data_IF_983969563098
#
_entry.id   IF_983969563098
#
_cell.length_a   1.000
_cell.length_b   1.000
_cell.length_c   1.000
_cell.angle_alpha   90.00
_cell.angle_beta   90.00
_cell.angle_gamma   90.00
#
_symmetry.space_group_name_H-M   'P 1'
#
loop_
_entity.id
_entity.type
_entity.pdbx_description
1 polymer ?
#
# COMPACT_ATOMS: atom_id res chain seq x y z
N UNK A 1 -12.73 -24.07 -3.31
CA UNK A 1 -11.93 -22.40 -3.21
C UNK A 1 -12.50 -21.96 -4.17
N UNK A 2 -12.50 -20.64 -3.78
CA UNK A 2 -12.68 -19.75 -4.55
C UNK A 2 -11.65 -19.17 -5.34
N UNK A 3 -11.63 -18.94 -6.39
CA UNK A 3 -10.64 -18.52 -7.87
C UNK A 3 -10.91 -17.07 -7.45
N UNK A 4 -8.85 -16.75 -7.30
CA UNK A 4 -8.73 -15.49 -7.39
C UNK A 4 -7.67 -14.84 -8.50
N UNK A 5 -8.31 -13.72 -8.67
CA UNK A 5 -8.35 -13.15 -9.75
C UNK A 5 -6.85 -12.16 -10.09
N UNK A 6 -5.71 -12.63 -10.77
CA UNK A 6 -4.50 -11.21 -10.05
C UNK A 6 -4.18 -10.40 -11.42
N UNK A 7 -4.67 -9.57 -10.93
CA UNK A 7 -4.06 -8.13 -12.00
C UNK A 7 -2.86 -7.43 -11.77
N UNK A 8 -2.30 -7.01 -12.90
CA UNK A 8 -1.09 -6.11 -12.50
C UNK A 8 -1.51 -5.04 -13.34
N UNK A 9 -1.26 -3.68 -12.56
CA UNK A 9 -1.11 -2.28 -13.22
C UNK A 9 -0.35 -1.88 -14.42
N UNK A 10 0.87 -2.64 -14.29
CA UNK A 10 2.36 -2.56 -15.11
C UNK A 10 3.10 -0.84 -15.35
N UNK A 11 2.16 -0.54 -14.23
CA UNK A 11 2.68 1.17 -13.97
C UNK A 11 3.13 1.65 -12.47
N UNK A 12 4.20 2.47 -12.33
CA UNK A 12 5.18 3.06 -11.22
C UNK A 12 4.34 4.20 -11.33
N UNK A 13 3.34 4.40 -11.53
CA UNK A 13 2.57 5.94 -11.75
C UNK A 13 1.65 5.93 -10.80
N UNK A 14 1.78 6.59 -9.40
CA UNK A 14 0.88 6.28 -8.28
C UNK A 14 -0.21 7.08 -8.40
N UNK A 15 -1.26 7.87 -9.62
CA UNK A 15 -1.98 8.08 -9.77
C UNK A 15 -3.00 7.41 -10.65
N UNK A 16 -2.25 6.61 -11.59
CA UNK A 16 -2.94 5.43 -12.49
C UNK A 16 -2.81 4.51 -11.94
N UNK A 17 -1.86 3.70 -10.38
CA UNK A 17 -1.99 3.00 -9.83
C UNK A 17 -3.58 2.85 -8.48
N UNK A 18 -3.58 3.84 -8.11
CA UNK A 18 -4.79 4.11 -6.91
C UNK A 18 -6.31 4.19 -8.04
N UNK A 19 -6.29 4.87 -9.32
CA UNK A 19 -7.37 4.72 -10.31
C UNK A 19 -7.18 3.42 -10.63
N UNK A 20 -6.55 2.61 -10.88
CA UNK A 20 -6.55 1.09 -11.78
C UNK A 20 -7.50 0.33 -9.98
N UNK A 21 -7.04 0.04 -9.14
CA UNK A 21 -7.16 -0.10 -7.47
C UNK A 21 -8.53 -0.25 -7.41
N UNK A 22 -9.49 1.81 -7.25
CA UNK A 22 -10.98 2.02 -7.37
C UNK A 22 -11.24 1.88 -8.47
N UNK A 23 -10.91 1.41 -9.80
CA UNK A 23 -11.47 1.14 -11.04
C UNK A 23 -12.25 -0.63 -10.61
N UNK A 24 -11.25 -1.33 -10.23
CA UNK A 24 -11.53 -2.53 -9.81
C UNK A 24 -12.46 -2.91 -8.74
N UNK A 25 -12.24 -2.10 -7.54
CA UNK A 25 -13.09 -1.64 -6.34
C UNK A 25 -14.23 -1.34 -6.73
N UNK A 26 -14.71 -0.95 -7.60
CA UNK A 26 -15.86 0.06 -7.78
C UNK A 26 -16.91 -0.71 -9.43
N UNK A 27 -16.21 -1.05 -10.19
CA UNK A 27 -16.72 -1.61 -11.72
C UNK A 27 -16.98 -3.58 -11.44
N UNK A 28 -15.97 -4.12 -10.32
CA UNK A 28 -16.45 -5.64 -10.43
C UNK A 28 -16.88 -5.58 -9.40
N UNK A 29 -18.02 -6.26 -9.36
CA UNK A 29 -19.02 -6.10 -8.38
C UNK A 29 -19.12 -7.29 -7.60
N UNK A 30 -18.04 -8.58 -8.14
CA UNK A 30 -18.40 -9.62 -7.51
C UNK A 30 -16.66 -10.43 -8.00
N UNK A 31 -16.56 -11.10 -6.64
CA UNK A 31 -14.97 -12.23 -7.12
C UNK A 31 -14.07 -11.60 -6.26
N UNK A 32 -12.99 -12.51 -5.77
CA UNK A 32 -11.85 -11.90 -5.13
C UNK A 32 -10.54 -11.74 -6.11
N UNK A 33 -10.47 -10.60 -6.35
CA UNK A 33 -9.00 -10.08 -6.91
C UNK A 33 -8.05 -10.06 -6.23
N UNK A 34 -6.68 -9.68 -6.62
CA UNK A 34 -5.05 -10.12 -5.61
C UNK A 34 -4.76 -8.81 -6.91
N UNK A 35 -3.92 -8.03 -6.19
CA UNK A 35 -3.38 -6.57 -6.92
C UNK A 35 -1.88 -6.94 -6.28
N UNK A 36 -0.38 -6.72 -7.01
CA UNK A 36 0.55 -6.47 -6.55
C UNK A 36 1.30 -5.25 -7.46
N UNK A 37 1.56 -4.47 -6.67
CA UNK A 37 1.94 -3.14 -7.51
C UNK A 37 3.09 -2.10 -6.89
N UNK A 38 3.52 -1.27 -7.95
CA UNK A 38 4.79 -0.16 -7.10
C UNK A 38 4.13 1.21 -7.66
N UNK A 39 4.41 1.97 -6.95
CA UNK A 39 4.83 3.26 -6.73
C UNK A 39 6.38 3.83 -7.04
N UNK A 40 6.74 4.43 -7.98
CA UNK A 40 8.21 5.53 -7.59
C UNK A 40 8.20 6.96 -7.22
N UNK A 41 9.14 6.81 -5.60
CA UNK A 41 9.33 7.97 -5.51
C UNK A 41 8.39 8.80 -5.35
N UNK A 42 7.77 8.28 -3.91
CA UNK A 42 5.86 8.96 -3.88
C UNK A 42 5.45 8.89 -2.83
N UNK A 43 4.97 10.07 -2.15
CA UNK A 43 3.84 10.01 -0.67
C UNK A 43 2.75 9.66 -1.16
N UNK A 44 2.07 8.88 -0.59
CA UNK A 44 0.88 8.34 -0.24
C UNK A 44 0.16 9.04 0.89
N UNK A 45 -0.96 10.00 0.95
CA UNK A 45 -1.64 10.64 2.18
C UNK A 45 -3.10 9.66 2.23
N UNK A 46 -3.31 9.74 3.24
CA UNK A 46 -4.75 8.65 3.61
C UNK A 46 -5.59 9.98 3.02
N UNK A 47 -7.08 9.44 3.35
CA UNK A 47 -7.97 10.05 3.04
C UNK A 47 -8.45 11.48 3.67
N UNK A 48 -8.20 11.18 5.10
CA UNK A 48 -8.53 12.56 5.64
C UNK A 48 -7.29 12.89 6.80
N UNK A 49 -6.55 13.25 5.66
CA UNK A 49 -4.98 13.34 6.51
C UNK A 49 -4.79 15.40 5.57
N UNK A 50 -4.34 16.16 6.56
CA UNK A 50 -4.03 17.36 6.08
C UNK A 50 -2.72 17.17 5.54
N UNK A 51 -2.66 17.24 3.91
CA UNK A 51 -1.57 17.13 2.97
C UNK A 51 -0.54 17.99 3.31
N UNK A 52 -0.56 19.12 3.79
CA UNK A 52 0.56 20.00 4.19
C UNK A 52 1.16 20.06 4.86
N UNK A 53 0.52 19.39 6.70
CA UNK A 53 1.00 18.69 7.65
C UNK A 53 2.12 17.64 7.96
N UNK A 54 1.13 16.73 6.56
CA UNK A 54 2.20 15.37 6.61
C UNK A 54 3.50 15.42 5.76
N UNK A 55 3.87 16.35 5.25
CA UNK A 55 4.78 16.00 3.93
C UNK A 55 5.71 17.38 4.78
N UNK A 56 7.40 17.25 4.46
CA UNK A 56 7.86 18.07 4.17
C UNK A 56 8.50 18.93 2.88
N UNK A 57 7.48 19.50 2.56
CA UNK A 57 7.44 21.18 0.89
C UNK A 57 9.27 21.15 0.68
N UNK A 58 10.25 21.38 1.37
CA UNK A 58 11.28 21.21 0.85
C UNK A 58 12.38 20.38 0.37
N UNK A 59 11.94 19.41 1.63
CA UNK A 59 12.22 18.24 0.79
C UNK A 59 11.89 17.24 -0.37
N UNK A 60 9.85 17.30 -0.28
CA UNK A 60 9.28 16.84 -1.70
C UNK A 60 9.84 17.41 -2.83
N UNK A 61 10.43 18.98 -2.74
CA UNK A 61 10.68 19.55 -3.86
C UNK A 61 11.74 19.58 -4.22
N UNK A 62 13.01 19.31 -3.35
CA UNK A 62 14.29 18.76 -3.87
C UNK A 62 14.34 17.08 -4.34
N UNK A 63 13.91 16.51 -3.59
CA UNK A 63 13.59 15.07 -4.31
C UNK A 63 12.59 14.84 -5.41
N UNK A 64 12.19 15.61 -5.96
CA UNK A 64 11.07 15.50 -6.84
C UNK A 64 10.07 14.45 -6.83
N UNK A 65 9.32 14.36 -5.26
CA UNK A 65 8.35 13.39 -4.69
C UNK A 65 7.27 13.92 -5.25
N UNK A 66 6.53 12.60 -5.79
CA UNK A 66 5.24 12.84 -6.37
C UNK A 66 4.64 12.54 -5.23
N UNK A 67 3.36 13.78 -5.11
CA UNK A 67 2.16 13.65 -3.42
C UNK A 67 1.03 13.10 -3.99
N UNK A 68 0.40 11.84 -4.11
CA UNK A 68 -1.24 11.75 -3.92
C UNK A 68 -1.93 11.17 -2.89
N UNK A 69 -3.32 11.63 -2.96
CA UNK A 69 -4.09 11.06 -1.68
C UNK A 69 -5.01 9.98 -2.06
N UNK A 70 -4.57 8.66 -1.11
CA UNK A 70 -5.34 7.23 -1.52
C UNK A 70 -6.87 7.31 -1.04
N UNK A 71 -7.87 7.15 -1.26
CA UNK A 71 -9.05 6.49 -1.01
C UNK A 71 -9.54 5.62 0.33
N UNK A 72 -8.21 5.14 0.71
CA UNK A 72 -8.49 4.76 2.55
C UNK A 72 -7.65 5.71 3.28
N UNK A 73 -8.81 5.47 4.30
CA UNK A 73 -7.69 5.90 5.59
C UNK A 73 -6.24 5.82 5.87
N UNK A 74 -6.16 5.82 7.42
CA UNK A 74 -4.30 5.95 7.87
C UNK A 74 -3.63 6.83 7.72
N UNK A 75 -2.02 6.62 8.33
CA UNK A 75 -1.15 7.61 7.58
C UNK A 75 -0.80 8.07 6.58
N UNK A 76 0.26 8.70 6.52
CA UNK A 76 1.37 8.47 4.59
C UNK A 76 2.23 7.87 4.82
N UNK A 77 2.53 7.81 4.10
CA UNK A 77 3.35 6.66 3.51
C UNK A 77 4.12 6.83 2.47
N UNK A 78 5.39 6.65 2.59
CA UNK A 78 6.28 6.89 1.00
C UNK A 78 6.84 5.89 0.48
N UNK A 79 6.73 5.27 -0.54
CA UNK A 79 6.94 4.40 -1.76
C UNK A 79 7.78 4.88 -2.83
N UNK A 80 9.18 3.79 -2.82
CA UNK A 80 10.01 3.40 -3.54
C UNK A 80 9.78 2.66 -4.47
N UNK A 81 10.71 1.74 -5.33
CA UNK A 81 10.96 1.32 -6.13
C UNK A 81 11.32 -0.26 -5.18
N UNK A 82 12.07 0.17 -4.01
CA UNK A 82 11.90 -0.92 -2.61
C UNK A 82 11.02 -1.46 -1.56
N UNK A 83 9.81 -0.45 -2.09
CA UNK A 83 8.59 -1.10 -1.60
C UNK A 83 7.50 -1.81 -2.61
N UNK A 84 6.85 -3.18 -2.34
CA UNK A 84 5.69 -3.98 -2.87
C UNK A 84 4.67 -3.70 -1.93
N UNK A 85 3.23 -3.00 -2.73
CA UNK A 85 2.20 -2.81 -2.55
C UNK A 85 1.18 -4.01 -3.15
N UNK A 86 0.54 -4.26 -2.01
CA UNK A 86 -0.96 -5.71 -2.49
C UNK A 86 -1.67 -5.29 -2.32
N UNK A 87 -2.72 -5.63 -2.89
CA UNK A 87 -4.39 -5.40 -2.61
C UNK A 87 -5.27 -6.84 -2.57
N UNK A 88 -5.94 -6.77 -1.66
CA UNK A 88 -6.97 -7.37 -1.76
C UNK A 88 -8.46 -6.89 -2.22
N UNK A 89 -9.19 -6.93 -2.92
CA UNK A 89 -10.23 -6.83 -3.14
C UNK A 89 -11.42 -8.05 -3.27
N UNK A 90 -12.55 -7.94 -2.13
CA UNK A 90 -13.61 -8.90 -2.44
C UNK A 90 -14.47 -8.58 -1.99
N UNK A 91 -15.79 -9.49 -2.18
CA UNK A 91 -17.32 -9.02 -1.09
C UNK A 91 -16.86 -9.15 0.26
N UNK A 92 -17.53 -7.72 0.62
CA UNK A 92 -18.12 -7.36 2.17
C UNK A 92 -18.80 -8.66 2.80
N UNK A 93 -19.71 -9.29 1.85
CA UNK A 93 -20.43 -10.30 2.73
C UNK A 93 -21.52 -9.72 3.47
N UNK A 94 -21.48 -10.60 4.58
CA UNK A 94 -22.05 -9.57 6.35
C UNK A 94 -21.18 -8.97 6.52
N UNK A 95 -19.76 -8.45 6.61
CA UNK A 95 -19.13 -7.62 7.04
C UNK A 95 -19.22 -6.27 6.90
N UNK A 96 -20.22 -5.73 8.12
CA UNK A 96 -20.56 -4.12 8.23
C UNK A 96 -19.08 -3.13 9.05
N UNK A 97 -18.35 -4.12 9.70
CA UNK A 97 -16.75 -3.67 10.66
C UNK A 97 -15.87 -4.33 9.04
N UNK A 98 -14.54 -3.47 9.58
CA UNK A 98 -12.96 -3.35 9.34
C UNK A 98 -12.67 -4.68 9.65
N UNK A 99 -12.34 -5.63 8.62
CA UNK A 99 -11.82 -7.17 9.44
C UNK A 99 -10.40 -7.63 8.74
N UNK A 100 -9.28 -6.76 9.76
CA UNK A 100 -7.95 -6.94 8.92
C UNK A 100 -7.71 -7.76 9.10
N UNK A 101 -7.45 -8.58 9.91
CA UNK A 101 -6.88 -9.93 10.52
C UNK A 101 -7.08 -10.93 9.20
N UNK A 102 -8.42 -10.65 8.18
CA UNK A 102 -8.53 -11.60 7.20
C UNK A 102 -7.38 -11.66 6.78
N UNK A 103 -7.08 -10.37 6.08
CA UNK A 103 -5.99 -9.81 5.06
C UNK A 103 -4.40 -10.10 5.56
N UNK A 104 -4.58 -9.60 6.56
CA UNK A 104 -3.09 -9.68 7.26
C UNK A 104 -2.47 -10.89 7.36
N UNK A 105 -3.33 -11.83 8.17
CA UNK A 105 -2.54 -13.33 8.04
C UNK A 105 -2.32 -13.96 6.96
N UNK A 106 -2.62 -14.24 5.64
CA UNK A 106 -2.32 -14.50 4.42
C UNK A 106 -0.42 -13.74 3.84
N UNK A 107 -0.33 -12.73 4.50
CA UNK A 107 0.51 -11.94 4.28
C UNK A 107 1.95 -12.16 5.10
N UNK A 108 1.70 -12.20 6.82
CA UNK A 108 1.99 -13.02 7.70
C UNK A 108 2.67 -14.37 7.72
N UNK A 109 1.88 -15.18 7.05
CA UNK A 109 2.24 -16.68 7.04
C UNK A 109 3.10 -16.85 5.38
N UNK A 110 2.84 -16.21 4.37
CA UNK A 110 3.78 -15.91 3.71
C UNK A 110 5.08 -15.31 3.90
N UNK A 111 5.07 -14.11 5.03
CA UNK A 111 6.55 -14.10 5.44
C UNK A 111 7.27 -15.33 6.06
N UNK A 112 6.37 -15.71 6.94
CA UNK A 112 6.89 -16.60 7.69
C UNK A 112 7.43 -18.23 6.89
N UNK A 113 6.57 -18.06 5.96
CA UNK A 113 7.06 -19.27 5.03
C UNK A 113 8.54 -18.77 4.12
N UNK A 114 9.15 -17.67 3.98
CA UNK A 114 10.27 -17.79 3.86
C UNK A 114 11.29 -17.64 5.35
N UNK A 115 10.75 -17.93 6.48
CA UNK A 115 11.70 -18.28 7.83
C UNK A 115 11.42 -17.34 8.31
N UNK A 116 10.95 -16.45 8.56
CA UNK A 116 10.90 -14.69 9.33
C UNK A 116 9.82 -15.39 10.17
N UNK A 117 10.68 -14.35 11.52
CA UNK A 117 9.64 -13.95 12.38
C UNK A 117 8.69 -13.34 12.10
N UNK A 118 7.48 -13.48 11.48
CA UNK A 118 6.55 -12.30 11.46
C UNK A 118 5.20 -12.42 12.31
N UNK A 119 5.07 -11.43 12.55
CA UNK A 119 3.77 -11.22 13.17
C UNK A 119 2.64 -9.52 13.25
N UNK A 120 1.19 -10.06 13.09
CA UNK A 120 0.59 -8.97 13.31
C UNK A 120 0.56 -8.05 13.54
N UNK A 121 0.78 -6.58 14.49
CA UNK A 121 0.64 -5.72 15.49
C UNK A 121 -0.10 -4.65 15.46
N UNK A 122 -0.72 -4.04 16.57
CA UNK A 122 -1.68 -3.38 16.79
C UNK A 122 -2.77 -3.51 15.76
N UNK A 123 -3.27 -2.46 15.29
CA UNK A 123 -4.55 -2.66 14.50
C UNK A 123 -3.91 -2.63 13.20
N UNK A 124 -2.88 -2.14 12.60
CA UNK A 124 -2.57 -2.31 10.86
C UNK A 124 -1.07 -2.54 10.40
N UNK A 125 -0.17 -3.11 11.43
CA UNK A 125 1.12 -2.98 11.33
C UNK A 125 1.19 -4.27 10.86
N UNK A 126 1.80 -5.20 10.30
CA UNK A 126 3.02 -6.19 10.10
C UNK A 126 4.52 -5.87 10.84
N UNK A 127 5.03 -6.66 11.85
CA UNK A 127 6.31 -7.09 12.46
C UNK A 127 7.28 -7.53 12.16
N UNK A 128 8.52 -7.34 11.78
CA UNK A 128 9.41 -8.81 11.28
C UNK A 128 10.38 -8.53 12.24
N UNK A 129 10.82 -9.61 13.34
CA UNK A 129 12.17 -9.25 14.70
C UNK A 129 11.52 -7.78 14.90
N UNK A 130 10.35 -7.41 15.44
CA UNK A 130 9.81 -6.64 15.78
C UNK A 130 9.99 -5.34 14.89
N UNK A 131 10.59 -5.38 14.08
CA UNK A 131 10.44 -3.68 13.11
C UNK A 131 9.26 -3.84 11.91
N UNK A 132 8.45 -2.69 11.88
CA UNK A 132 7.46 -2.84 11.24
C UNK A 132 8.11 -2.70 9.64
N UNK A 133 7.57 -3.70 8.98
CA UNK A 133 7.97 -3.59 8.02
C UNK A 133 6.88 -3.79 6.45
N UNK A 134 5.26 -3.63 7.45
CA UNK A 134 4.26 -3.23 6.18
C UNK A 134 3.31 -2.42 7.59
N UNK A 135 2.49 -1.24 6.81
CA UNK A 135 1.17 -0.72 7.53
C UNK A 135 0.04 -0.97 6.10
N UNK A 136 -0.98 -0.91 6.90
CA UNK A 136 -2.06 -1.64 6.16
C UNK A 136 -3.67 -0.34 6.07
N UNK A 137 -4.43 -0.38 5.42
CA UNK A 137 -5.46 0.23 5.47
C UNK A 137 -6.51 -0.76 4.71
N UNK A 138 -8.02 -0.50 4.74
CA UNK A 138 -8.92 -1.00 4.31
C UNK A 138 -10.51 0.02 4.44
N UNK A 139 -11.06 0.07 3.33
CA UNK A 139 -12.06 0.58 3.00
C UNK A 139 -13.17 -0.57 2.50
N UNK A 140 -14.66 -0.36 3.02
CA UNK A 140 -15.96 -1.06 2.31
C UNK A 140 -16.37 0.14 1.99
N UNK A 141 -17.07 -0.28 0.55
CA UNK A 141 -17.76 0.34 -0.30
C UNK A 141 -18.62 -0.72 -1.40
N UNK A 142 -20.27 -0.35 -1.31
CA UNK A 142 -20.65 -0.79 -2.80
C UNK A 142 -20.84 -2.50 -2.09
N UNK A 143 -20.81 -3.05 -1.05
CA UNK A 143 -20.68 -4.24 -0.61
C UNK A 143 -19.29 -4.89 -0.58
N UNK A 144 -18.10 -4.02 -1.67
CA UNK A 144 -16.42 -4.59 -1.73
C UNK A 144 -16.24 -4.21 -0.41
N UNK A 145 -14.80 -5.54 -0.22
CA UNK A 145 -13.84 -4.56 0.83
C UNK A 145 -12.29 -4.49 0.02
N UNK A 146 -12.13 -3.39 -0.10
CA UNK A 146 -10.37 -2.60 -0.39
C UNK A 146 -9.89 -3.18 0.64
N UNK A 147 -8.53 -4.18 0.75
CA UNK A 147 -7.62 -3.94 1.75
C UNK A 147 -6.28 -4.26 1.48
N UNK A 148 -5.74 -3.23 1.19
CA UNK A 148 -4.21 -2.77 0.66
C UNK A 148 -2.71 -2.53 1.78
N UNK A 149 -1.90 -3.05 1.10
CA UNK A 149 -0.64 -2.57 2.66
C UNK A 149 0.48 -2.56 1.57
N UNK A 150 1.51 -2.09 2.25
CA UNK A 150 3.19 -2.09 1.87
C UNK A 150 3.62 -2.68 2.48
N UNK A 151 4.85 -3.47 1.78
CA UNK A 151 5.83 -4.05 1.81
C UNK A 151 7.00 -4.00 1.73
N UNK A 152 7.77 -2.89 2.53
CA UNK A 152 8.93 -2.99 2.67
C UNK A 152 9.81 -3.44 2.53
N UNK A 153 10.71 -3.79 1.21
CA UNK A 153 11.02 -5.43 0.59
C UNK A 153 12.59 -4.60 1.04
N UNK A 154 13.40 -3.31 0.27
CA UNK A 154 14.66 -3.05 -0.01
C UNK A 154 14.21 -1.27 0.07
N UNK A 155 13.22 -0.15 0.56
CA UNK A 155 13.26 0.73 0.38
C UNK A 155 14.38 1.82 1.12
N UNK A 156 14.18 2.83 0.99
CA UNK A 156 15.23 3.88 1.38
C UNK A 156 14.69 4.41 2.68
N UNK A 157 15.60 4.09 3.69
CA UNK A 157 15.01 4.51 5.28
C UNK A 157 15.11 6.33 5.32
N UNK A 158 16.15 6.99 4.57
CA UNK A 158 16.23 8.26 4.45
C UNK A 158 15.25 9.00 3.91
N UNK A 159 14.37 8.55 2.84
CA UNK A 159 13.54 9.10 2.15
C UNK A 159 12.41 8.44 2.65
N UNK A 160 11.59 8.01 3.61
CA UNK A 160 10.69 7.70 4.45
C UNK A 160 10.76 9.17 5.47
N UNK A 161 12.38 9.21 6.17
CA UNK A 161 12.51 9.90 7.45
C UNK A 161 12.50 11.39 6.85
N UNK A 162 12.46 11.59 5.87
CA UNK A 162 13.08 13.04 5.22
C UNK A 162 11.47 13.35 4.47
N UNK A 163 10.49 12.81 3.92
CA UNK A 163 9.60 12.87 3.18
C UNK A 163 8.00 13.08 4.01
N UNK A 164 8.24 12.64 5.42
CA UNK A 164 7.11 12.76 6.15
C UNK A 164 7.78 13.34 7.09
N UNK A 165 6.37 14.13 7.49
CA UNK A 165 6.55 15.49 9.31
C UNK A 165 6.52 13.85 10.09
N UNK A 166 7.02 13.72 10.54
CA UNK A 166 6.41 12.64 12.16
C UNK A 166 5.86 13.29 13.08
N UNK A 167 4.62 13.79 13.28
CA UNK A 167 4.75 14.40 14.23
C UNK A 167 5.24 14.24 15.49
N UNK A 168 6.03 15.57 16.08
CA UNK A 168 6.86 15.53 17.10
C UNK A 168 6.24 15.51 18.54
N UNK A 169 4.58 15.85 18.36
CA UNK A 169 3.89 15.47 19.64
C UNK A 169 4.11 14.42 20.24
N UNK A 170 3.88 13.34 19.39
CA UNK A 170 4.02 11.73 19.73
C UNK A 170 5.38 11.34 19.55
N UNK A 171 6.67 12.14 19.72
CA UNK A 171 8.01 11.25 19.91
C UNK A 171 8.90 12.66 20.61
N UNK A 172 8.66 12.91 21.63
CA UNK A 172 9.69 13.12 22.06
C UNK A 172 11.20 12.79 22.74
N UNK A 173 12.04 13.22 21.88
CA UNK A 173 13.49 13.18 21.69
C UNK A 173 13.82 12.38 20.72
N UNK A 174 14.83 12.61 19.45
CA UNK A 174 15.56 12.08 18.34
C UNK A 174 14.66 11.74 17.58
N UNK A 175 14.26 12.27 16.80
CA UNK A 175 13.58 12.14 15.70
C UNK A 175 13.62 11.25 14.45
N UNK A 176 14.94 11.64 13.66
CA UNK A 176 15.45 10.38 12.45
C UNK A 176 16.25 9.28 13.44
N UNK A 177 16.27 8.84 13.99
CA UNK A 177 16.99 7.36 15.11
C UNK A 177 15.70 6.68 14.87
N UNK A 178 14.68 7.20 15.55
CA UNK A 178 13.60 6.62 15.97
C UNK A 178 12.88 5.76 15.29
N UNK A 179 13.02 6.46 13.87
CA UNK A 179 11.80 6.35 12.93
C UNK A 179 12.74 4.89 12.19
N UNK A 180 14.00 5.40 11.76
CA UNK A 180 15.11 3.78 10.89
C UNK A 180 15.31 2.83 12.25
N UNK A 181 14.66 2.90 13.65
CA UNK A 181 14.87 1.89 14.78
C UNK A 181 13.66 1.15 14.72
N UNK A 182 12.41 2.17 14.19
CA UNK A 182 11.12 1.19 13.97
C UNK A 182 10.65 0.66 12.80
N UNK A 183 11.39 1.02 11.52
CA UNK A 183 11.17 0.11 10.27
C UNK A 183 12.41 -0.84 9.93
N UNK A 184 11.54 -1.62 8.95
CA UNK A 184 12.60 -2.99 8.51
C UNK A 184 12.59 -2.75 7.32
N UNK A 185 13.50 -3.26 6.34
CA UNK A 185 13.39 -3.75 5.13
C UNK A 185 13.20 -5.42 5.41
N UNK A 186 12.26 -5.91 4.55
CA UNK A 186 12.04 -7.70 4.97
C UNK A 186 13.14 -8.12 4.26
N UNK A 187 14.39 -7.28 3.24
CA UNK A 187 15.19 -8.23 2.51
C UNK A 187 16.45 -8.40 3.79
N UNK A 188 16.46 -7.86 4.75
CA UNK A 188 17.33 -7.46 5.48
C UNK A 188 17.21 -8.60 6.57
N UNK A 189 16.19 -9.23 6.59
CA UNK A 189 16.06 -10.27 7.48
C UNK A 189 16.04 -11.60 6.98
N UNK A 190 15.77 -12.07 5.64
CA UNK A 190 15.89 -12.99 4.88
C UNK A 190 17.39 -13.85 5.13
N UNK A 191 16.80 -15.09 5.74
CA UNK A 191 18.07 -16.16 6.23
C UNK A 191 18.68 -16.13 4.41
N UNK A 192 17.99 -15.85 3.14
CA UNK A 192 18.68 -16.17 1.90
C UNK A 192 18.22 -15.46 1.10
N UNK A 193 19.48 -14.31 0.73
CA UNK A 193 19.01 -13.28 -0.40
C UNK A 193 18.11 -13.39 -1.35
N UNK A 194 17.69 -12.34 -1.69
CA UNK A 194 16.36 -12.58 -2.83
C UNK A 194 16.41 -10.83 -3.70
N UNK A 195 15.85 -10.72 -4.97
CA UNK A 195 15.74 -9.66 -5.18
C UNK A 195 14.25 -9.57 -5.43
N UNK A 196 13.82 -8.33 -5.23
CA UNK A 196 12.51 -7.75 -5.60
C UNK A 196 11.40 -8.66 -6.28
N UNK A 197 11.80 -8.61 -7.36
CA UNK A 197 11.29 -9.96 -8.34
C UNK A 197 10.85 -11.01 -8.27
N UNK A 198 11.72 -12.08 -7.63
CA UNK A 198 11.68 -13.29 -6.72
C UNK A 198 10.57 -13.24 -5.87
N UNK A 199 10.83 -12.38 -4.86
CA UNK A 199 9.62 -12.08 -3.90
C UNK A 199 8.42 -11.79 -4.12
N UNK A 200 8.24 -10.84 -4.98
CA UNK A 200 7.10 -10.47 -6.21
C UNK A 200 6.75 -12.01 -6.65
N UNK A 201 6.94 -12.69 -7.08
CA UNK A 201 6.84 -13.66 -7.72
C UNK A 201 6.65 -14.91 -6.49
N UNK A 202 6.97 -14.89 -5.83
CA UNK A 202 6.49 -15.54 -4.44
C UNK A 202 5.78 -15.30 -3.69
N UNK A 203 5.55 -14.48 -3.50
CA UNK A 203 3.79 -13.60 -3.38
C UNK A 203 2.74 -13.30 -3.79
N UNK A 204 3.26 -13.76 -4.94
CA UNK A 204 1.61 -13.87 -5.93
C UNK A 204 1.61 -15.82 -5.88
N UNK A 205 2.39 -16.44 -5.87
CA UNK A 205 2.27 -17.76 -5.61
C UNK A 205 1.08 -18.11 -4.04
N UNK A 206 1.78 -17.36 -3.01
CA UNK A 206 1.82 -17.85 -1.66
C UNK A 206 0.13 -17.40 -1.23
N UNK A 207 -0.12 -16.00 -2.12
CA UNK A 207 -1.29 -15.21 -1.75
C UNK A 207 -2.44 -15.54 -2.50
N UNK A 208 -2.16 -16.21 -3.92
CA UNK A 208 -3.30 -16.64 -4.61
C UNK A 208 -3.56 -18.14 -4.35
N UNK A 209 -2.89 -19.32 -3.69
CA UNK A 209 -3.00 -20.36 -3.81
C UNK A 209 -3.19 -21.64 -4.79
N UNK A 210 -3.82 -22.23 -4.78
CA UNK A 210 -3.86 -23.18 -5.94
C UNK A 210 -5.33 -22.78 -6.97
N UNK A 211 -5.94 -21.41 -6.72
CA UNK A 211 -6.59 -21.03 -7.65
C UNK A 211 -6.81 -19.68 -8.28
N UNK A 212 -5.02 -19.38 -8.79
CA UNK A 212 -5.08 -18.15 -9.58
C UNK A 212 -5.64 -18.59 -11.02
N UNK A 213 -6.27 -17.41 -11.26
CA UNK A 213 -6.11 -16.68 -12.49
C UNK A 213 -5.74 -15.32 -13.21
N UNK A 214 -4.78 -15.60 -13.81
CA UNK A 214 -4.10 -14.31 -14.41
C UNK A 214 -4.81 -13.73 -15.22
N UNK A 215 -5.12 -12.09 -15.23
CA UNK A 215 -6.72 -11.22 -15.86
C UNK A 215 -5.28 -10.27 -16.48
N UNK A 216 -5.84 -9.99 -17.15
CA UNK A 216 -6.23 -8.32 -17.29
C UNK A 216 -7.41 -7.15 -17.99
N UNK A 217 -7.02 -6.05 -17.34
CA UNK A 217 -8.57 -5.08 -17.60
C UNK A 217 -8.35 -4.94 -19.38
N UNK A 218 -10.04 -5.11 -20.22
CA UNK A 218 -9.87 -4.49 -21.29
C UNK A 218 -9.30 -2.89 -21.95
N UNK A 219 -9.03 -2.48 -23.09
CA UNK A 219 -8.33 -1.58 -23.35
C UNK A 219 -9.78 -0.73 -23.25
N UNK A 220 -10.77 -0.64 -23.10
CA UNK A 220 -11.84 0.09 -22.68
C UNK A 220 -11.86 0.48 -21.17
N UNK A 221 -11.72 -0.91 -20.04
CA UNK A 221 -11.48 -0.12 -19.08
C UNK A 221 -10.49 0.47 -18.56
N UNK A 222 -9.22 -0.20 -18.98
CA UNK A 222 -7.65 1.02 -18.90
C UNK A 222 -7.92 2.20 -19.32
N UNK A 223 -8.86 2.32 -20.61
CA UNK A 223 -9.01 3.88 -21.01
C UNK A 223 -9.94 4.81 -19.98
N UNK A 224 -10.48 4.35 -18.96
CA UNK A 224 -11.46 4.44 -17.98
C UNK A 224 -10.86 4.59 -16.50
N UNK A 225 -9.44 3.68 -16.58
CA UNK A 225 -8.69 4.10 -15.48
C UNK A 225 -7.68 5.22 -15.76
N UNK A 226 -7.21 5.27 -16.80
CA UNK A 226 -6.90 6.29 -17.25
C UNK A 226 -7.40 7.93 -16.96
N UNK A 227 -8.84 7.80 -17.12
CA UNK A 227 -9.57 8.90 -17.31
C UNK A 227 -9.81 9.30 -15.92
N UNK A 228 -9.95 8.42 -14.51
CA UNK A 228 -10.38 8.14 -13.45
C UNK A 228 -8.61 8.98 -12.98
N UNK A 229 -7.60 8.47 -13.27
CA UNK A 229 -6.19 8.95 -12.65
C UNK A 229 -6.34 10.84 -13.15
N UNK A 230 -6.80 10.81 -14.06
CA UNK A 230 -6.19 12.69 -14.74
C UNK A 230 -7.42 13.21 -14.10
N UNK A 231 -8.81 13.08 -13.96
CA UNK A 231 -10.61 13.67 -13.33
C UNK A 231 -10.14 13.56 -11.60
N UNK A 232 -9.23 12.68 -11.15
CA UNK A 232 -9.41 12.74 -9.71
C UNK A 232 -7.88 12.64 -9.30
N UNK A 233 -7.21 11.04 -9.65
CA UNK A 233 -5.94 11.04 -8.52
C UNK A 233 -4.75 12.25 -9.07
N UNK A 234 -4.42 12.98 -10.10
CA UNK A 234 -3.58 14.15 -10.61
C UNK A 234 -4.18 15.15 -10.02
N UNK A 235 -5.31 15.27 -9.83
CA UNK A 235 -5.90 16.89 -9.53
C UNK A 235 -5.43 17.32 -7.97
N UNK A 236 -5.11 18.44 -8.10
CA UNK A 236 -5.23 19.62 -6.77
C UNK A 236 -6.22 19.41 -5.59
N UNK A 237 -6.83 19.29 -6.49
CA UNK A 237 -8.67 19.72 -5.52
C UNK A 237 -8.85 18.14 -4.53
N UNK A 238 -8.23 17.20 -5.67
CA UNK A 238 -8.61 15.72 -4.77
C UNK A 238 -7.01 15.96 -3.50
N UNK A 239 -5.53 15.62 -3.88
CA UNK A 239 -4.62 15.37 -3.20
C UNK A 239 -4.22 16.57 -1.98
N UNK A 240 -4.97 17.85 -1.99
CA UNK A 240 -4.54 19.17 -1.26
C UNK A 240 -6.09 19.72 -1.06
N UNK A 241 -6.48 19.73 -1.74
CA UNK A 241 -8.43 20.86 -1.84
C UNK A 241 -8.91 19.88 -0.86
N UNK A 242 -9.12 18.56 -0.49
CA UNK A 242 -10.05 17.88 0.64
C UNK A 242 -9.45 17.87 1.46
N UNK A 243 -7.78 17.81 1.98
CA UNK A 243 -7.54 18.63 3.41
C UNK A 243 -8.13 19.26 4.24
N UNK A 244 -8.83 18.75 5.59
CA UNK A 244 -9.83 19.39 6.41
C UNK A 244 -9.30 20.54 7.12
N UNK A 245 -10.03 21.77 7.04
CA UNK A 245 -9.73 22.95 7.50
C UNK A 245 -9.50 22.71 8.90
N UNK A 246 -8.96 23.47 9.79
CA UNK A 246 -8.50 23.52 11.28
C UNK A 246 -8.60 25.06 11.40
#
# INVERSE_FOLDING_TARGET
MSTVTYLETGSTDPAYNLAFEEYVLTHHSTGDYLLLWQNDNTIVVGQNQNTAQEIDPAFVKEHHITVVRRGTGGGAVYHDLGNLNYSFITDSGAAEQLTMDRFTRPIVEALQGLGLHAEASGRNDILVEGRKVSGTAQRIIQGRILHHGTLLFDSRPEMIAGALRVDQAKFTSKSAKSVKSRIGNIREFLPVDMALPEFWAYLKKQLAGTGLVQSALTADELAQVAKLADEKYRTWEWTYGRSPKF
#
